data_IF_876078009346
#
_entry.id   IF_876078009346
#
_cell.length_a   1.000
_cell.length_b   1.000
_cell.length_c   1.000
_cell.angle_alpha   90.00
_cell.angle_beta   90.00
_cell.angle_gamma   90.00
#
_symmetry.space_group_name_H-M   'P 1'
#
loop_
_entity.id
_entity.type
_entity.pdbx_description
1 polymer ?
#
# COMPACT_ATOMS: atom_id res chain seq x y z
N UNK A 1 3.69 52.65 61.83
CA UNK A 1 2.21 53.22 62.86
C UNK A 1 1.41 51.97 62.71
N UNK A 2 1.22 51.08 63.97
CA UNK A 2 0.16 50.82 64.79
C UNK A 2 -0.88 50.68 63.55
N UNK A 3 -1.72 48.95 64.01
CA UNK A 3 -1.40 48.12 65.20
C UNK A 3 -2.12 46.76 65.00
N UNK A 4 -1.31 45.72 66.04
CA UNK A 4 -2.09 44.41 66.64
C UNK A 4 -3.69 44.71 66.76
N UNK A 5 -4.28 43.33 66.42
CA UNK A 5 -4.93 42.91 67.20
C UNK A 5 -5.38 41.49 67.11
N UNK A 6 -4.92 40.51 68.09
CA UNK A 6 -5.08 39.46 68.13
C UNK A 6 -6.24 39.28 68.70
N UNK A 7 -7.27 37.86 68.69
CA UNK A 7 -8.00 37.54 69.34
C UNK A 7 -7.96 35.98 69.08
N UNK A 8 -7.71 35.40 69.83
CA UNK A 8 -8.00 33.83 70.60
C UNK A 8 -9.14 33.62 71.04
N UNK A 9 -9.85 32.32 70.11
CA UNK A 9 -10.80 32.19 70.65
C UNK A 9 -10.87 30.85 70.66
N UNK A 10 -10.59 29.17 71.26
CA UNK A 10 -11.34 27.82 71.71
C UNK A 10 -11.68 27.43 70.98
N UNK A 11 -11.14 25.82 71.08
CA UNK A 11 -11.26 24.70 70.99
C UNK A 11 -12.64 24.18 70.43
N UNK A 12 -13.06 23.70 69.78
CA UNK A 12 -14.39 22.65 69.66
C UNK A 12 -13.98 21.07 68.67
N UNK A 13 -13.13 19.99 69.64
CA UNK A 13 -13.08 18.74 69.22
C UNK A 13 -14.82 17.63 68.47
N UNK A 14 -14.57 17.81 67.29
CA UNK A 14 -15.64 17.02 65.70
C UNK A 14 -14.17 15.91 65.71
N UNK A 15 -14.91 14.88 66.42
CA UNK A 15 -14.54 13.86 66.01
C UNK A 15 -15.08 12.89 64.79
N UNK A 16 -14.49 14.10 62.82
CA UNK A 16 -14.60 13.15 62.02
C UNK A 16 -14.66 11.56 61.92
N UNK A 17 -15.74 10.35 62.21
CA UNK A 17 -15.24 9.43 61.66
C UNK A 17 -14.97 9.28 60.03
N UNK A 18 -13.86 9.08 59.79
CA UNK A 18 -13.31 8.75 58.20
C UNK A 18 -14.20 7.42 57.89
N UNK A 19 -15.41 7.52 57.46
CA UNK A 19 -15.66 6.35 56.19
C UNK A 19 -14.89 6.30 55.64
N UNK A 20 -14.07 4.92 55.20
CA UNK A 20 -13.46 4.58 54.18
C UNK A 20 -14.08 4.16 52.88
N UNK A 21 -14.30 4.58 52.17
CA UNK A 21 -15.20 4.00 50.78
C UNK A 21 -13.91 3.05 50.25
N UNK A 22 -14.06 2.26 50.95
CA UNK A 22 -12.98 0.92 49.61
C UNK A 22 -13.87 1.20 48.77
N UNK A 23 -13.31 1.93 47.74
CA UNK A 23 -13.51 1.78 45.77
C UNK A 23 -12.85 0.30 45.61
N UNK A 24 -13.97 -0.36 45.46
CA UNK A 24 -13.42 -1.87 44.37
C UNK A 24 -13.29 -1.19 43.62
N UNK A 25 -12.22 -1.30 43.01
CA UNK A 25 -11.58 -0.82 41.61
C UNK A 25 -11.89 -2.47 40.87
N UNK A 26 -13.58 -2.24 40.66
CA UNK A 26 -13.71 -3.75 39.52
C UNK A 26 -13.38 -2.79 38.15
N UNK A 27 -12.20 -3.83 38.38
CA UNK A 27 -11.53 -4.29 36.90
C UNK A 27 -12.39 -5.09 36.38
N UNK A 28 -13.74 -4.44 35.31
CA UNK A 28 -14.02 -5.05 34.91
C UNK A 28 -12.93 -5.82 33.29
N UNK A 29 -12.45 -6.78 33.60
CA UNK A 29 -11.75 -7.26 32.91
C UNK A 29 -12.85 -8.02 31.92
N UNK A 30 -13.36 -6.95 30.77
CA UNK A 30 -13.87 -7.42 29.55
C UNK A 30 -13.28 -8.97 29.17
N UNK A 31 -14.08 -9.85 28.58
CA UNK A 31 -14.14 -11.01 28.08
C UNK A 31 -12.59 -11.70 27.47
N UNK A 32 -12.41 -12.35 28.01
CA UNK A 32 -10.88 -12.48 27.39
C UNK A 32 -10.63 -12.74 25.80
N UNK A 33 -9.98 -12.00 25.30
CA UNK A 33 -9.72 -12.31 23.62
C UNK A 33 -9.92 -13.29 23.12
N UNK A 34 -10.24 -13.80 22.24
CA UNK A 34 -10.63 -15.65 21.98
C UNK A 34 -9.83 -15.34 20.14
N UNK A 35 -9.16 -15.99 19.38
CA UNK A 35 -8.83 -16.06 18.35
C UNK A 35 -9.82 -16.45 17.49
N UNK A 36 -10.56 -15.95 16.48
CA UNK A 36 -11.57 -16.04 15.46
C UNK A 36 -11.55 -16.09 14.27
N UNK A 37 -10.79 -15.44 13.43
CA UNK A 37 -10.13 -15.12 12.31
C UNK A 37 -9.10 -14.34 11.51
N UNK A 38 -9.23 -14.51 10.04
CA UNK A 38 -7.44 -14.19 9.88
C UNK A 38 -7.96 -13.23 8.62
N UNK A 39 -7.47 -11.96 8.99
CA UNK A 39 -7.79 -10.93 7.62
C UNK A 39 -6.56 -11.09 7.21
N UNK A 40 -6.89 -10.81 5.08
CA UNK A 40 -5.79 -10.91 4.65
C UNK A 40 -5.85 -9.67 3.73
N UNK A 41 -4.41 -8.52 3.36
CA UNK A 41 -4.64 -7.82 2.82
C UNK A 41 -3.65 -7.33 1.80
N UNK A 42 -3.68 -6.50 0.88
CA UNK A 42 -4.62 -6.08 0.25
C UNK A 42 -5.77 -6.31 -0.08
N UNK A 43 -7.22 -6.22 -0.40
CA UNK A 43 -8.45 -6.82 -0.60
C UNK A 43 -8.14 -6.57 -2.36
N UNK A 44 -8.36 -7.86 -3.30
CA UNK A 44 -8.13 -8.09 -4.33
C UNK A 44 -6.67 -7.42 -5.01
N UNK A 45 -6.33 -7.98 -4.91
CA UNK A 45 -4.17 -7.64 -5.31
C UNK A 45 -4.04 -7.89 -6.69
N UNK A 46 -3.41 -7.41 -7.51
CA UNK A 46 -3.33 -7.56 -9.08
C UNK A 46 -1.37 -7.75 -9.10
N UNK A 47 -1.15 -8.25 -9.80
CA UNK A 47 0.39 -8.41 -9.80
C UNK A 47 0.61 -8.91 -11.31
N UNK A 48 1.40 -8.23 -11.99
CA UNK A 48 2.11 -8.81 -13.19
C UNK A 48 3.21 -9.78 -13.21
N UNK A 49 3.55 -10.27 -14.51
CA UNK A 49 4.12 -11.21 -14.62
C UNK A 49 5.66 -10.84 -14.41
N UNK A 50 6.20 -11.88 -13.91
CA UNK A 50 7.60 -11.43 -13.21
C UNK A 50 7.85 -10.68 -11.76
N UNK A 51 6.96 -9.82 -11.33
CA UNK A 51 6.76 -8.97 -10.41
C UNK A 51 6.05 -9.73 -8.91
N UNK A 52 6.02 -8.71 -8.11
CA UNK A 52 5.80 -9.38 -7.03
C UNK A 52 5.06 -8.25 -6.24
N UNK A 53 4.14 -8.96 -5.38
CA UNK A 53 3.16 -7.84 -4.53
C UNK A 53 2.84 -8.35 -2.71
N UNK A 54 3.13 -7.54 -2.24
CA UNK A 54 2.99 -8.46 -0.64
C UNK A 54 1.79 -8.01 -0.09
N UNK A 55 1.34 -9.48 0.99
CA UNK A 55 0.22 -9.81 1.31
C UNK A 55 0.42 -9.68 3.09
N UNK A 56 -0.25 -8.99 3.17
CA UNK A 56 -0.46 -9.08 5.40
C UNK A 56 -1.67 -9.78 5.56
N UNK A 57 -1.28 -10.74 6.64
CA UNK A 57 -2.07 -11.30 7.75
C UNK A 57 -2.46 -11.15 8.82
N UNK A 58 -3.45 -10.63 9.24
CA UNK A 58 -3.66 -9.91 10.51
C UNK A 58 -4.49 -10.87 11.45
N UNK A 59 -4.31 -11.55 12.58
CA UNK A 59 -5.42 -12.51 13.49
C UNK A 59 -6.22 -11.14 14.21
N UNK A 60 -7.76 -11.89 14.47
CA UNK A 60 -8.61 -10.86 15.47
C UNK A 60 -9.45 -12.08 16.41
N UNK A 61 -9.54 -11.08 17.18
CA UNK A 61 -10.74 -11.60 18.14
C UNK A 61 -12.10 -11.23 17.92
N UNK A 62 -12.83 -11.92 18.85
CA UNK A 62 -14.30 -11.98 18.59
C UNK A 62 -15.12 -10.83 18.65
N UNK A 63 -14.21 -9.52 18.92
CA UNK A 63 -14.48 -8.14 18.63
C UNK A 63 -14.02 -7.48 17.61
N UNK A 64 -13.32 -7.85 16.82
CA UNK A 64 -12.77 -7.85 15.44
C UNK A 64 -11.53 -6.97 16.03
N UNK A 65 -11.05 -7.18 17.28
CA UNK A 65 -9.61 -6.13 17.14
C UNK A 65 -8.34 -7.25 16.72
N UNK A 66 -7.11 -6.28 16.94
CA UNK A 66 -6.04 -7.40 16.55
C UNK A 66 -6.01 -8.26 17.63
N UNK A 67 -5.77 -9.38 17.06
CA UNK A 67 -5.12 -10.75 18.62
C UNK A 67 -4.01 -10.63 18.18
N UNK A 68 -3.05 -11.10 19.30
CA UNK A 68 -1.60 -11.68 19.42
C UNK A 68 -1.27 -13.07 19.11
N UNK A 69 -1.15 -13.30 18.02
CA UNK A 69 -0.48 -14.83 17.33
C UNK A 69 0.76 -15.08 16.82
N UNK A 70 1.21 -16.08 16.42
CA UNK A 70 2.14 -16.19 15.61
C UNK A 70 1.71 -15.67 14.28
N UNK A 71 3.35 -15.77 13.37
CA UNK A 71 3.27 -15.50 12.02
C UNK A 71 2.35 -16.42 11.04
N UNK A 72 1.82 -15.89 10.12
CA UNK A 72 1.39 -16.77 9.34
C UNK A 72 2.20 -17.57 8.51
N UNK A 73 1.36 -19.05 8.18
CA UNK A 73 2.07 -19.72 7.01
C UNK A 73 0.99 -19.17 5.50
N UNK A 74 1.64 -19.31 4.62
CA UNK A 74 1.26 -18.78 3.33
C UNK A 74 1.31 -20.07 2.41
N UNK A 75 0.23 -20.55 1.87
CA UNK A 75 0.59 -20.94 0.25
C UNK A 75 -0.68 -20.72 -0.99
N UNK A 76 -0.11 -20.56 -1.87
CA UNK A 76 -1.12 -20.65 -3.26
C UNK A 76 -2.01 -21.82 -3.57
N UNK A 77 -2.87 -21.51 -4.50
CA UNK A 77 -3.52 -22.51 -5.10
C UNK A 77 -2.98 -23.40 -6.48
N UNK A 78 -2.32 -22.48 -6.83
CA UNK A 78 -1.86 -22.74 -8.40
C UNK A 78 -0.39 -21.78 -8.55
N UNK A 79 0.47 -22.12 -8.26
CA UNK A 79 2.04 -21.76 -8.04
C UNK A 79 2.18 -21.91 -10.10
N UNK A 80 1.39 -22.26 -11.14
CA UNK A 80 1.89 -22.23 -12.40
C UNK A 80 1.10 -20.49 -12.67
N UNK A 81 0.57 -19.96 -11.64
CA UNK A 81 0.26 -18.70 -11.66
C UNK A 81 0.53 -17.51 -10.83
N UNK A 82 0.56 -17.97 -10.01
CA UNK A 82 1.09 -17.10 -8.31
C UNK A 82 2.03 -18.20 -7.40
N UNK A 83 3.12 -17.86 -7.09
CA UNK A 83 3.76 -18.63 -6.11
C UNK A 83 3.74 -17.40 -5.26
N UNK A 84 4.08 -17.84 -4.08
CA UNK A 84 3.81 -17.22 -2.15
C UNK A 84 5.33 -17.61 -1.51
N UNK A 85 5.60 -16.63 -1.21
CA UNK A 85 6.89 -16.73 -0.13
C UNK A 85 6.08 -17.17 0.78
N UNK A 86 6.19 -18.79 1.59
CA UNK A 86 5.58 -19.19 2.84
C UNK A 86 5.45 -18.62 4.03
N UNK A 87 6.88 -17.69 4.02
CA UNK A 87 6.93 -17.23 5.62
C UNK A 87 6.66 -15.81 5.51
N UNK A 88 6.71 -15.21 4.17
CA UNK A 88 7.22 -13.47 3.82
C UNK A 88 5.71 -13.05 3.46
N UNK A 89 4.78 -14.06 2.72
CA UNK A 89 3.40 -14.05 2.32
C UNK A 89 3.81 -12.72 0.99
N UNK A 90 4.89 -12.70 0.54
CA UNK A 90 5.19 -12.22 -1.07
C UNK A 90 4.92 -12.71 -1.97
N UNK A 91 4.11 -12.46 -2.72
CA UNK A 91 3.70 -12.95 -3.63
C UNK A 91 4.47 -12.40 -4.97
N UNK A 92 4.76 -13.37 -6.08
CA UNK A 92 5.31 -13.58 -7.84
C UNK A 92 4.08 -14.15 -8.44
N UNK A 93 3.84 -13.02 -9.50
CA UNK A 93 3.20 -13.61 -10.61
C UNK A 93 3.89 -14.28 -11.84
N UNK A 94 3.55 -15.64 -11.82
CA UNK A 94 4.38 -16.61 -12.73
C UNK A 94 3.52 -16.33 -14.15
N UNK A 95 2.65 -16.55 -14.57
CA UNK A 95 1.75 -16.42 -15.83
C UNK A 95 0.49 -15.92 -15.58
N UNK A 96 -0.31 -15.15 -16.62
CA UNK A 96 -1.15 -14.62 -16.58
C UNK A 96 -2.64 -15.98 -16.25
N UNK A 97 -3.18 -15.24 -15.23
CA UNK A 97 -4.77 -15.95 -14.76
C UNK A 97 -4.85 -15.38 -13.17
N UNK A 98 -5.72 -16.46 -12.33
CA UNK A 98 -5.48 -15.81 -10.90
C UNK A 98 -5.26 -17.20 -9.90
N UNK A 99 -4.48 -16.85 -8.60
CA UNK A 99 -4.61 -17.83 -8.02
C UNK A 99 -4.88 -17.55 -6.40
N UNK A 100 -5.58 -17.76 -5.61
CA UNK A 100 -5.68 -17.72 -4.18
C UNK A 100 -4.82 -18.10 -3.22
N UNK A 101 -4.49 -17.15 -2.73
CA UNK A 101 -3.20 -17.08 -1.89
C UNK A 101 -4.33 -17.30 -0.30
N UNK A 102 -3.42 -18.15 0.58
CA UNK A 102 -4.27 -18.53 1.59
C UNK A 102 -2.89 -17.59 2.93
N UNK A 103 -3.82 -17.37 3.79
CA UNK A 103 -2.78 -17.51 4.85
C UNK A 103 -3.23 -18.12 5.87
N UNK A 104 -2.34 -18.95 6.78
CA UNK A 104 -2.93 -20.01 8.00
C UNK A 104 -1.99 -19.08 9.36
N UNK A 105 -3.09 -19.26 10.22
CA UNK A 105 -2.29 -18.87 11.57
C UNK A 105 -2.93 -19.68 12.56
N UNK A 106 -2.30 -20.22 13.64
CA UNK A 106 -2.32 -21.50 14.30
C UNK A 106 -1.73 -20.52 16.19
N UNK A 107 -2.78 -20.17 16.60
CA UNK A 107 -2.88 -19.86 18.29
C UNK A 107 -3.17 -21.27 19.08
N UNK A 108 -2.00 -21.13 19.94
CA UNK A 108 -2.34 -22.96 20.48
C UNK A 108 -2.74 -23.70 19.53
N UNK A 109 -3.72 -24.40 20.24
CA UNK A 109 -4.65 -25.44 19.27
C UNK A 109 -5.71 -25.11 18.26
N UNK A 110 -5.58 -23.77 17.99
CA UNK A 110 -6.82 -22.89 17.04
C UNK A 110 -6.22 -22.50 16.18
N UNK A 111 -6.72 -22.99 14.91
CA UNK A 111 -6.26 -22.44 13.60
C UNK A 111 -7.24 -21.77 12.67
N UNK A 112 -7.02 -20.81 12.28
CA UNK A 112 -7.39 -20.04 11.45
C UNK A 112 -6.97 -19.84 9.98
N UNK A 113 -7.75 -19.84 9.03
CA UNK A 113 -7.29 -19.20 7.70
C UNK A 113 -8.06 -17.82 7.35
N UNK A 114 -7.12 -16.88 6.61
CA UNK A 114 -7.96 -15.50 5.61
C UNK A 114 -7.36 -16.17 4.05
N UNK A 115 -8.09 -15.15 3.06
CA UNK A 115 -7.31 -15.76 1.75
C UNK A 115 -8.12 -14.87 0.79
N UNK A 116 -6.87 -14.19 0.00
CA UNK A 116 -7.39 -13.36 -1.28
C UNK A 116 -6.89 -14.40 -2.73
N UNK A 117 -7.98 -13.43 -3.57
CA UNK A 117 -7.27 -14.07 -5.02
C UNK A 117 -6.32 -12.92 -5.51
N UNK A 118 -5.31 -13.60 -6.01
CA UNK A 118 -4.41 -12.77 -6.74
C UNK A 118 -4.24 -12.88 -8.51
N UNK A 119 -4.56 -11.42 -8.81
CA UNK A 119 -5.02 -12.07 -10.62
C UNK A 119 -3.29 -11.44 -10.97
N UNK A 120 -2.90 -12.42 -11.79
CA UNK A 120 -1.80 -12.40 -12.61
C UNK A 120 -1.97 -11.96 -14.00
N UNK A 121 -1.26 -10.68 -14.79
CA UNK A 121 -1.48 -10.38 -15.92
C UNK A 121 -0.19 -9.92 -16.62
N UNK A 122 0.29 -10.20 -17.53
CA UNK A 122 1.14 -9.79 -18.69
C UNK A 122 1.10 -8.16 -19.36
N UNK A 123 1.78 -7.38 -18.97
CA UNK A 123 1.54 -6.14 -19.42
C UNK A 123 1.29 -6.11 -20.87
N UNK A 124 0.56 -4.94 -20.98
CA UNK A 124 0.72 -4.72 -22.78
C UNK A 124 1.88 -4.82 -22.84
N UNK A 125 1.57 -4.45 -24.81
CA UNK A 125 3.31 -4.01 -24.98
C UNK A 125 3.04 -2.38 -25.37
N UNK A 126 1.52 -1.73 -24.96
CA UNK A 126 1.09 -0.55 -25.83
C UNK A 126 0.70 -0.01 -24.20
N UNK A 127 1.06 1.51 -24.23
CA UNK A 127 -0.19 2.20 -23.23
C UNK A 127 -0.15 3.61 -23.62
N UNK A 128 -1.34 4.09 -23.05
CA UNK A 128 -1.25 5.49 -23.08
C UNK A 128 -1.29 5.99 -21.91
N UNK A 129 -0.59 7.51 -22.11
CA UNK A 129 -0.86 8.26 -21.18
C UNK A 129 -1.11 10.42 -21.83
N UNK A 130 -1.82 10.83 -21.14
CA UNK A 130 -2.49 12.11 -20.98
C UNK A 130 -1.68 13.08 -20.21
N UNK A 131 -1.46 14.28 -21.11
CA UNK A 131 -0.75 15.71 -20.37
C UNK A 131 -1.84 15.96 -20.33
N UNK A 132 -2.59 16.42 -19.34
CA UNK A 132 -3.58 16.87 -18.98
C UNK A 132 -4.04 18.22 -18.60
N UNK A 133 -4.72 19.39 -18.76
CA UNK A 133 -4.68 21.08 -18.61
C UNK A 133 -4.29 20.74 -16.71
N UNK A 134 -4.54 20.39 -16.10
CA UNK A 134 -4.49 19.91 -14.72
C UNK A 134 -2.83 19.88 -14.74
N UNK A 135 -2.18 20.01 -15.67
CA UNK A 135 -0.59 19.71 -15.44
C UNK A 135 -0.18 18.40 -14.66
N UNK A 136 -0.85 17.81 -14.95
CA UNK A 136 -0.13 16.16 -14.82
C UNK A 136 -0.17 15.09 -15.95
N UNK A 137 0.51 14.06 -15.96
CA UNK A 137 0.62 12.83 -16.56
C UNK A 137 -0.39 11.97 -15.94
N UNK A 138 -1.53 11.44 -16.78
CA UNK A 138 -2.20 10.33 -16.15
C UNK A 138 -2.65 9.28 -17.30
N UNK A 139 -2.11 8.00 -16.92
CA UNK A 139 -1.29 7.83 -15.70
C UNK A 139 0.08 8.26 -15.32
N UNK A 140 0.37 8.17 -14.47
CA UNK A 140 1.78 9.05 -14.23
C UNK A 140 3.04 7.68 -14.47
N UNK A 141 2.69 6.69 -13.90
CA UNK A 141 3.22 5.06 -14.22
C UNK A 141 2.65 4.53 -15.28
N UNK A 142 3.45 3.87 -16.02
CA UNK A 142 3.03 3.08 -17.10
C UNK A 142 3.82 1.72 -17.07
N UNK A 143 3.80 0.54 -17.24
CA UNK A 143 4.08 -1.05 -17.44
C UNK A 143 3.59 -1.38 -19.10
N UNK A 144 4.76 -1.70 -19.45
CA UNK A 144 4.42 -2.18 -20.50
C UNK A 144 5.67 -3.26 -21.00
N UNK A 145 5.31 -4.29 -21.46
CA UNK A 145 6.23 -5.49 -22.26
C UNK A 145 6.98 -4.99 -23.62
N UNK A 146 7.66 -5.98 -23.35
CA UNK A 146 8.44 -6.11 -25.26
C UNK A 146 8.03 -6.96 -26.04
N UNK A 147 6.82 -6.62 -26.90
CA UNK A 147 6.48 -7.78 -27.92
C UNK A 147 6.98 -7.67 -28.90
N UNK A 148 7.66 -8.99 -29.00
CA UNK A 148 8.83 -8.65 -30.67
C UNK A 148 9.98 -8.25 -30.15
N UNK A 149 10.40 -7.51 -28.98
CA UNK A 149 11.50 -6.63 -29.11
C UNK A 149 11.15 -5.20 -29.08
N UNK A 150 9.99 -4.89 -28.77
CA UNK A 150 9.33 -3.43 -28.94
C UNK A 150 8.40 -3.37 -28.07
N UNK A 151 8.54 -2.12 -27.44
CA UNK A 151 7.38 -1.80 -26.39
C UNK A 151 6.68 -0.13 -26.91
N UNK A 152 5.43 0.24 -27.30
CA UNK A 152 5.43 1.45 -27.83
C UNK A 152 4.33 2.65 -26.21
N UNK A 153 4.97 3.90 -26.24
CA UNK A 153 3.92 4.69 -25.20
C UNK A 153 3.20 5.81 -26.12
N UNK A 154 1.96 5.88 -26.09
CA UNK A 154 1.57 7.00 -26.70
C UNK A 154 0.77 7.99 -25.68
N UNK A 155 1.35 9.24 -25.95
CA UNK A 155 1.29 10.26 -25.08
C UNK A 155 0.32 11.25 -26.11
N UNK A 156 -0.85 11.52 -24.88
CA UNK A 156 -1.99 12.48 -25.32
C UNK A 156 -1.94 13.56 -25.06
N UNK A 157 -1.58 14.94 -26.01
CA UNK A 157 -1.65 15.93 -25.19
C UNK A 157 -2.76 17.33 -25.46
N UNK A 158 -3.49 17.44 -24.33
CA UNK A 158 -4.81 18.46 -24.36
C UNK A 158 -4.29 19.47 -25.02
N UNK A 159 -4.98 20.56 -24.82
CA UNK A 159 -5.01 21.82 -25.20
C UNK A 159 -3.80 22.67 -24.44
N UNK A 160 -3.41 22.26 -23.39
CA UNK A 160 -2.23 22.75 -22.48
C UNK A 160 -0.45 22.06 -23.33
N UNK A 161 0.44 23.00 -23.52
CA UNK A 161 1.25 22.57 -24.20
C UNK A 161 2.35 21.58 -22.73
N UNK A 162 2.98 20.85 -23.24
CA UNK A 162 3.43 20.25 -22.45
C UNK A 162 4.60 19.47 -23.41
N UNK A 163 6.03 18.96 -22.55
CA UNK A 163 6.84 18.12 -23.23
C UNK A 163 6.87 17.01 -22.70
N UNK A 164 7.86 15.82 -23.29
CA UNK A 164 8.36 14.88 -22.41
C UNK A 164 9.79 14.95 -22.53
N UNK A 165 10.90 15.08 -21.33
CA UNK A 165 12.15 15.06 -20.75
C UNK A 165 12.50 14.43 -20.09
N UNK A 166 13.42 13.15 -21.07
CA UNK A 166 13.85 11.88 -20.06
C UNK A 166 14.66 12.78 -18.98
N UNK A 167 14.68 12.44 -17.79
CA UNK A 167 15.44 12.44 -16.71
C UNK A 167 16.19 10.92 -16.49
N UNK A 168 16.34 10.22 -17.23
CA UNK A 168 16.92 8.75 -16.90
C UNK A 168 16.37 7.80 -17.78
N UNK A 169 17.30 7.08 -18.23
CA UNK A 169 17.04 5.77 -19.48
C UNK A 169 17.73 4.85 -18.67
N UNK A 170 17.46 3.29 -19.48
CA UNK A 170 18.31 2.53 -18.80
C UNK A 170 19.48 2.47 -19.95
N UNK A 171 20.88 1.50 -18.95
CA UNK A 171 22.17 1.65 -20.31
C UNK A 171 21.47 0.96 -21.94
N UNK A 172 22.10 1.83 -22.84
CA UNK A 172 21.73 0.99 -24.08
C UNK A 172 20.06 1.86 -24.38
N UNK A 173 19.31 2.52 -23.97
CA UNK A 173 18.23 2.85 -24.47
C UNK A 173 18.66 4.20 -25.14
N UNK A 174 17.65 4.83 -25.92
CA UNK A 174 18.24 6.26 -26.74
C UNK A 174 16.59 6.35 -27.16
N UNK A 175 15.52 6.49 -26.42
CA UNK A 175 14.37 7.35 -26.59
C UNK A 175 14.30 8.73 -26.81
N UNK A 176 13.81 9.48 -27.82
CA UNK A 176 13.97 10.58 -27.58
C UNK A 176 13.04 11.20 -27.14
N UNK A 177 13.12 12.78 -26.70
CA UNK A 177 12.09 13.62 -26.20
C UNK A 177 10.96 13.95 -26.58
N UNK A 178 10.10 14.61 -26.40
CA UNK A 178 8.87 15.00 -27.07
C UNK A 178 8.95 16.86 -26.84
N UNK A 179 9.42 16.95 -27.74
CA UNK A 179 8.95 18.63 -27.96
C UNK A 179 7.86 19.58 -27.22
N UNK A 180 7.82 20.59 -26.99
CA UNK A 180 6.55 21.27 -26.86
C UNK A 180 5.18 20.73 -28.20
N UNK A 181 4.42 20.28 -27.04
CA UNK A 181 2.72 19.55 -28.19
C UNK A 181 1.73 19.78 -27.22
N UNK A 182 0.54 19.91 -28.08
CA UNK A 182 -0.89 20.33 -27.70
C UNK A 182 -1.87 19.69 -28.40
N UNK A 183 -2.68 19.20 -27.89
CA UNK A 183 -3.95 18.89 -28.87
C UNK A 183 -3.25 17.97 -30.01
N UNK A 184 -2.80 16.69 -29.63
CA UNK A 184 -1.74 15.67 -30.92
C UNK A 184 -1.69 14.51 -29.39
N UNK A 185 -1.14 13.14 -30.37
CA UNK A 185 -0.68 12.33 -30.35
C UNK A 185 0.63 11.96 -30.64
N UNK A 186 1.53 11.68 -29.20
CA UNK A 186 2.70 11.43 -29.96
C UNK A 186 3.16 10.04 -29.23
N UNK A 187 3.99 9.27 -30.15
CA UNK A 187 4.31 7.97 -29.59
C UNK A 187 5.62 7.73 -29.76
N UNK A 188 6.46 6.74 -28.73
CA UNK A 188 7.62 7.00 -28.75
C UNK A 188 7.41 4.84 -28.13
N UNK A 189 8.93 4.51 -28.93
CA UNK A 189 8.77 2.64 -29.02
C UNK A 189 10.14 2.55 -27.97
N UNK A 190 9.95 1.41 -27.05
CA UNK A 190 11.03 1.25 -26.28
C UNK A 190 11.67 0.08 -26.94
N UNK A 191 12.75 -0.58 -26.81
CA UNK A 191 13.70 -1.51 -27.06
C UNK A 191 14.53 -1.84 -26.39
N UNK A 192 14.63 -1.49 -25.08
CA UNK A 192 15.17 -1.81 -24.18
C UNK A 192 14.71 -2.09 -22.76
N UNK A 193 14.57 -3.12 -21.79
CA UNK A 193 13.80 -3.03 -20.78
C UNK A 193 14.34 -2.29 -19.70
N UNK A 194 13.70 -1.47 -19.03
CA UNK A 194 14.21 -1.28 -17.39
C UNK A 194 13.36 0.25 -17.06
N UNK A 195 13.93 1.14 -16.17
CA UNK A 195 13.10 1.80 -15.95
C UNK A 195 13.49 3.38 -16.25
N UNK A 196 12.41 4.21 -17.09
CA UNK A 196 12.48 5.39 -17.47
C UNK A 196 11.53 6.32 -16.86
N UNK A 197 12.30 7.63 -16.41
CA UNK A 197 12.26 9.02 -15.38
C UNK A 197 12.04 9.57 -16.58
N UNK A 198 11.32 10.32 -16.45
CA UNK A 198 10.78 11.19 -17.70
C UNK A 198 9.74 13.24 -16.91
N UNK A 199 9.71 14.35 -17.38
CA UNK A 199 8.97 15.37 -16.37
C UNK A 199 8.84 15.87 -18.07
N UNK A 200 7.56 17.19 -17.53
CA UNK A 200 7.62 18.47 -18.02
C UNK A 200 8.75 19.48 -18.35
N UNK A 201 8.80 19.83 -18.64
CA UNK A 201 10.07 20.76 -18.65
C UNK A 201 9.43 22.26 -18.70
N UNK A 202 8.42 22.62 -19.18
CA UNK A 202 7.37 23.84 -18.86
C UNK A 202 6.97 23.88 -17.45
N UNK A 203 6.09 22.79 -17.23
CA UNK A 203 5.63 22.77 -15.82
C UNK A 203 6.14 21.95 -14.57
N UNK A 204 7.14 23.09 -13.51
CA UNK A 204 7.49 22.32 -12.47
C UNK A 204 6.71 21.18 -12.05
N UNK A 205 7.44 20.07 -11.68
CA UNK A 205 6.64 18.92 -10.49
C UNK A 205 5.44 18.03 -11.42
N UNK A 206 5.59 18.15 -12.28
CA UNK A 206 4.76 16.96 -13.69
C UNK A 206 5.96 16.17 -14.01
N UNK A 207 5.58 14.89 -13.16
CA UNK A 207 6.55 13.37 -13.48
C UNK A 207 5.96 12.46 -14.31
N UNK A 208 6.43 11.66 -14.61
CA UNK A 208 5.75 9.99 -14.51
C UNK A 208 7.24 9.03 -14.75
N UNK A 209 6.85 7.94 -15.14
CA UNK A 209 7.67 7.02 -15.61
C UNK A 209 6.98 5.86 -16.47
N UNK A 210 7.74 4.75 -17.50
CA UNK A 210 7.22 3.96 -17.72
C UNK A 210 8.79 2.92 -17.80
N UNK A 211 8.08 1.55 -17.55
CA UNK A 211 8.54 0.91 -16.79
C UNK A 211 8.58 -0.42 -17.74
N UNK A 212 9.88 -0.85 -18.37
CA UNK A 212 9.45 -1.79 -19.71
C UNK A 212 10.30 -3.03 -19.05
N UNK A 213 9.30 -4.52 -19.70
CA UNK A 213 9.93 -5.48 -19.41
C UNK A 213 9.58 -6.69 -20.38
#
# INVERSE_FOLDING_TARGET
MLRSVVRIIAAGSALAAMIACGGSSDTTTGPTPVFTSVTVAPSSPSVSVGHTVALTAVAKDQNGANFSAPAATWTSSDATKATVDPATGVVTGVADGSATITASITAGTVTHTGSQVVTVSTPGSTAGVTATTSQTFSPSNVLIALASGTGTVTWTFQSLAHTVTWDSQPAGASVADIDVSHDTHVARDFTVAGHYAYHCSIHPGMHGTVDVQ
#
